data_IF_639437246555
#
_entry.id   IF_639437246555
#
_cell.length_a   1.000
_cell.length_b   1.000
_cell.length_c   1.000
_cell.angle_alpha   90.00
_cell.angle_beta   90.00
_cell.angle_gamma   90.00
#
_symmetry.space_group_name_H-M   'P 1'
#
loop_
_entity.id
_entity.type
_entity.pdbx_description
1 polymer ?
#
# COMPACT_ATOMS: atom_id res chain seq x y z
N UNK A 1 -5.18 -77.78 52.17
CA UNK A 1 -4.12 -78.05 51.10
C UNK A 1 -4.17 -76.34 51.09
N UNK A 2 -3.25 -75.69 51.80
CA UNK A 2 -3.07 -73.78 51.86
C UNK A 2 -1.72 -73.56 52.80
N UNK A 3 -0.91 -73.82 51.65
CA UNK A 3 0.44 -73.53 51.06
C UNK A 3 0.39 -71.83 51.60
N UNK A 4 0.72 -71.32 52.97
CA UNK A 4 1.11 -69.89 53.11
C UNK A 4 2.45 -69.53 52.15
N UNK A 5 2.07 -68.55 51.44
CA UNK A 5 3.28 -67.85 50.92
C UNK A 5 3.72 -67.04 51.77
N UNK A 6 4.85 -67.52 52.43
CA UNK A 6 5.67 -66.73 53.73
C UNK A 6 6.34 -65.85 52.53
N UNK A 7 5.79 -64.75 52.16
CA UNK A 7 6.65 -63.72 51.50
C UNK A 7 7.92 -62.93 52.96
N UNK A 8 9.16 -63.56 52.16
CA UNK A 8 10.23 -62.57 52.29
C UNK A 8 10.83 -61.86 51.38
N UNK A 9 10.12 -60.58 51.58
CA UNK A 9 10.70 -59.78 51.01
C UNK A 9 12.33 -59.50 51.65
N UNK A 10 13.09 -59.83 51.10
CA UNK A 10 14.29 -59.54 50.78
C UNK A 10 15.18 -58.06 50.78
N UNK A 11 15.43 -57.16 51.54
CA UNK A 11 16.35 -56.28 50.91
C UNK A 11 16.08 -56.08 49.80
N UNK A 12 16.74 -56.66 49.07
CA UNK A 12 17.25 -56.82 47.83
C UNK A 12 16.21 -56.39 46.89
N UNK A 13 14.27 -57.13 47.56
CA UNK A 13 13.82 -56.90 46.45
C UNK A 13 12.69 -55.84 46.52
N UNK A 14 13.10 -55.16 48.07
CA UNK A 14 12.58 -53.77 47.79
C UNK A 14 13.28 -52.38 47.31
N UNK A 15 14.60 -52.50 47.61
CA UNK A 15 16.05 -52.08 46.94
C UNK A 15 15.41 -52.17 45.34
N UNK A 16 15.33 -52.73 44.61
CA UNK A 16 14.96 -53.31 43.69
C UNK A 16 13.92 -52.74 42.73
N UNK A 17 12.57 -52.65 43.53
CA UNK A 17 11.55 -52.21 42.87
C UNK A 17 11.77 -50.46 43.23
N UNK A 18 11.97 -50.30 44.55
CA UNK A 18 12.59 -48.48 44.53
C UNK A 18 13.13 -48.05 43.55
N UNK A 19 14.20 -48.62 43.61
CA UNK A 19 15.12 -48.01 41.95
C UNK A 19 14.39 -48.16 40.80
N UNK A 20 13.43 -49.37 40.57
CA UNK A 20 13.31 -49.54 39.22
C UNK A 20 11.78 -47.94 39.06
N UNK A 21 11.10 -47.77 40.41
CA UNK A 21 10.29 -46.88 40.61
C UNK A 21 11.21 -45.23 40.34
N UNK A 22 11.85 -45.42 41.00
CA UNK A 22 13.19 -43.65 40.79
C UNK A 22 13.42 -43.83 39.32
N UNK A 23 13.69 -45.02 38.83
CA UNK A 23 14.68 -45.17 37.08
C UNK A 23 13.41 -44.63 36.08
N UNK A 24 12.39 -45.33 36.14
CA UNK A 24 10.99 -45.06 35.68
C UNK A 24 10.23 -43.40 36.24
N UNK A 25 10.36 -43.13 37.23
CA UNK A 25 9.79 -41.89 37.26
C UNK A 25 10.86 -40.61 37.25
N UNK A 26 12.01 -40.69 36.92
CA UNK A 26 13.15 -39.87 36.65
C UNK A 26 12.73 -39.07 35.45
N UNK A 27 11.80 -38.87 34.95
CA UNK A 27 11.75 -38.41 33.56
C UNK A 27 10.74 -37.53 33.12
N UNK A 28 10.79 -36.77 34.14
CA UNK A 28 9.29 -35.47 33.86
C UNK A 28 9.56 -34.12 35.15
N UNK A 29 11.29 -33.46 34.56
CA UNK A 29 11.43 -32.18 35.93
C UNK A 29 10.68 -31.52 35.07
N UNK A 30 9.44 -30.76 35.27
CA UNK A 30 8.86 -29.70 35.03
C UNK A 30 9.67 -28.53 35.47
N UNK A 31 10.86 -28.34 35.16
CA UNK A 31 11.71 -26.74 35.76
C UNK A 31 10.68 -25.88 35.46
N UNK A 32 9.98 -25.48 36.86
CA UNK A 32 9.22 -24.54 37.36
C UNK A 32 10.14 -23.07 37.16
N UNK A 33 11.29 -23.17 37.09
CA UNK A 33 12.60 -21.94 37.34
C UNK A 33 13.81 -22.18 36.21
N UNK A 34 13.72 -21.70 34.85
CA UNK A 34 15.15 -21.76 34.24
C UNK A 34 15.75 -20.72 34.60
N UNK A 35 17.49 -20.66 34.61
CA UNK A 35 18.17 -19.59 35.04
C UNK A 35 17.90 -18.96 34.20
N UNK A 36 18.37 -17.87 33.95
CA UNK A 36 18.17 -16.64 33.36
C UNK A 36 19.51 -16.87 31.98
N UNK A 37 18.81 -16.71 30.56
CA UNK A 37 19.45 -17.03 29.66
C UNK A 37 19.43 -18.36 29.34
N UNK A 38 18.89 -18.97 29.82
CA UNK A 38 19.01 -20.79 29.73
C UNK A 38 18.17 -21.53 28.61
N UNK A 39 17.05 -20.76 27.75
CA UNK A 39 16.70 -21.25 26.81
C UNK A 39 17.27 -20.41 25.53
N UNK A 40 18.16 -21.26 24.55
CA UNK A 40 18.71 -20.67 22.97
C UNK A 40 17.69 -21.13 22.41
N UNK A 41 17.98 -21.02 20.55
CA UNK A 41 17.26 -21.41 20.13
C UNK A 41 16.81 -22.76 19.65
N UNK A 42 18.17 -23.79 20.07
CA UNK A 42 17.42 -25.17 19.83
C UNK A 42 16.68 -25.36 20.78
N UNK A 43 16.15 -24.80 21.80
CA UNK A 43 14.97 -25.16 22.91
C UNK A 43 13.47 -25.11 22.60
N UNK A 44 13.62 -23.73 21.77
CA UNK A 44 12.62 -23.39 21.00
C UNK A 44 12.25 -23.86 19.01
N UNK A 45 10.98 -24.97 19.81
CA UNK A 45 10.38 -25.55 18.55
C UNK A 45 10.05 -24.59 17.97
N UNK A 46 9.29 -24.56 16.07
CA UNK A 46 9.07 -23.27 15.56
C UNK A 46 7.80 -23.22 15.56
N UNK A 47 7.62 -21.91 15.57
CA UNK A 47 5.78 -21.71 15.96
C UNK A 47 6.04 -21.66 17.44
N UNK A 48 6.81 -21.69 18.31
CA UNK A 48 6.86 -22.06 19.82
C UNK A 48 6.30 -20.69 20.26
N UNK A 49 6.79 -19.19 19.65
CA UNK A 49 6.79 -17.94 20.11
C UNK A 49 5.71 -17.56 19.16
N UNK A 50 4.47 -17.27 19.83
CA UNK A 50 3.03 -16.96 19.06
C UNK A 50 2.64 -15.48 19.83
N UNK A 51 1.83 -14.90 19.08
CA UNK A 51 1.92 -13.17 19.06
C UNK A 51 1.01 -13.00 20.71
N UNK A 52 -0.04 -13.88 21.00
CA UNK A 52 -0.11 -14.15 22.79
C UNK A 52 1.58 -14.32 23.83
N UNK A 53 2.16 -14.88 23.58
CA UNK A 53 2.96 -14.82 24.19
C UNK A 53 4.12 -13.94 24.12
N UNK A 54 3.95 -12.76 23.49
CA UNK A 54 4.48 -11.81 22.94
C UNK A 54 4.04 -10.70 23.68
N UNK A 55 4.17 -10.04 25.22
CA UNK A 55 4.15 -8.92 25.65
C UNK A 55 3.91 -7.89 24.71
N UNK A 56 2.89 -6.93 25.23
CA UNK A 56 3.21 -5.74 24.63
C UNK A 56 4.18 -5.02 25.09
N UNK A 57 5.03 -4.14 23.78
CA UNK A 57 6.53 -3.49 23.87
C UNK A 57 7.71 -4.63 24.06
N UNK A 58 7.72 -6.12 23.87
CA UNK A 58 8.48 -6.70 23.99
C UNK A 58 9.28 -6.78 22.59
N UNK A 59 8.52 -6.38 21.45
CA UNK A 59 9.73 -6.43 20.47
C UNK A 59 9.96 -4.38 20.20
N UNK A 60 11.38 -4.09 20.20
CA UNK A 60 11.57 -2.76 20.48
C UNK A 60 12.00 -2.29 19.52
N UNK A 61 12.40 -0.99 19.17
CA UNK A 61 13.21 -1.00 17.89
C UNK A 61 14.84 -1.45 17.79
N UNK A 62 15.97 -1.89 18.88
CA UNK A 62 16.40 -2.09 19.02
C UNK A 62 16.69 -3.57 18.55
N UNK A 63 15.28 -4.45 18.42
CA UNK A 63 15.24 -5.44 18.68
C UNK A 63 15.31 -6.23 17.11
N UNK A 64 14.98 -5.28 16.33
CA UNK A 64 14.68 -5.83 15.14
C UNK A 64 15.69 -4.94 13.97
N UNK A 65 16.35 -5.95 13.51
CA UNK A 65 17.44 -5.40 12.45
C UNK A 65 17.61 -4.55 11.23
N UNK A 66 17.88 -3.37 10.99
CA UNK A 66 17.78 -2.21 10.04
C UNK A 66 17.13 -3.08 9.00
N UNK A 67 16.42 -2.34 8.21
CA UNK A 67 16.37 -2.80 6.80
C UNK A 67 15.29 -3.85 6.72
N UNK A 68 15.12 -4.74 7.26
CA UNK A 68 14.47 -6.21 6.92
C UNK A 68 12.86 -6.22 7.01
N UNK A 69 12.02 -5.41 7.48
CA UNK A 69 10.82 -4.85 7.18
C UNK A 69 10.63 -4.18 6.11
N UNK A 70 9.81 -4.97 5.36
CA UNK A 70 9.09 -4.39 4.23
C UNK A 70 7.72 -4.44 4.61
N UNK A 71 6.98 -3.64 3.13
CA UNK A 71 5.37 -3.68 3.12
C UNK A 71 5.00 -4.98 3.01
N UNK A 72 5.31 -5.77 3.11
CA UNK A 72 4.70 -7.60 3.07
C UNK A 72 4.63 -7.89 4.78
N UNK A 73 5.50 -7.33 5.49
CA UNK A 73 4.86 -7.26 6.99
C UNK A 73 4.41 -6.35 7.21
N UNK A 74 4.55 -4.95 7.09
CA UNK A 74 3.60 -3.48 7.77
C UNK A 74 2.27 -3.49 7.03
N UNK A 75 1.10 -3.34 7.82
CA UNK A 75 0.11 -2.50 7.63
C UNK A 75 -0.01 -1.41 7.09
N UNK A 76 0.69 -1.32 5.90
CA UNK A 76 0.72 0.55 5.40
C UNK A 76 -0.93 1.29 5.51
N UNK A 77 -2.04 0.69 5.57
CA UNK A 77 -2.94 1.86 5.83
C UNK A 77 -2.85 2.52 7.65
N UNK A 78 -2.28 1.43 8.14
CA UNK A 78 -2.57 1.85 9.73
C UNK A 78 -1.29 2.91 10.22
N UNK A 79 -0.63 3.04 9.60
CA UNK A 79 0.53 4.18 9.73
C UNK A 79 -0.27 5.41 9.48
N UNK A 80 0.24 6.12 10.69
CA UNK A 80 0.08 7.86 10.70
C UNK A 80 0.95 8.64 9.54
N UNK A 81 1.03 9.76 9.39
CA UNK A 81 1.94 10.48 8.35
C UNK A 81 3.13 9.94 9.05
N UNK A 82 4.17 9.75 7.96
CA UNK A 82 5.71 9.75 7.91
C UNK A 82 5.73 11.11 7.81
N UNK A 83 6.32 11.96 8.98
CA UNK A 83 6.91 13.07 8.68
C UNK A 83 7.97 13.64 8.35
N UNK A 84 9.12 12.31 7.76
CA UNK A 84 10.45 12.12 7.26
C UNK A 84 10.74 11.50 6.81
N UNK A 85 10.34 11.36 5.68
CA UNK A 85 11.25 9.98 4.50
C UNK A 85 12.11 10.98 4.05
N UNK A 86 13.27 10.82 4.33
CA UNK A 86 15.09 11.71 4.10
C UNK A 86 15.19 11.11 3.16
N UNK A 87 14.96 10.30 2.28
CA UNK A 87 15.25 9.01 1.07
C UNK A 87 13.49 9.01 0.26
N UNK A 88 12.58 9.44 0.55
CA UNK A 88 11.75 9.78 -0.47
C UNK A 88 12.30 9.79 -1.77
N UNK A 89 13.27 9.39 -2.81
CA UNK A 89 13.83 9.68 -4.03
C UNK A 89 12.63 9.98 -5.24
N UNK A 90 12.28 10.76 -5.23
CA UNK A 90 11.10 11.43 -5.59
C UNK A 90 9.78 10.80 -5.41
N UNK A 91 8.97 11.74 -5.67
CA UNK A 91 7.31 10.01 -5.64
C UNK A 91 7.62 8.71 -6.72
N UNK A 92 7.22 7.83 -5.74
CA UNK A 92 7.18 6.76 -6.56
C UNK A 92 5.91 6.63 -7.80
N UNK A 93 6.52 6.04 -8.59
CA UNK A 93 5.15 6.03 -9.86
C UNK A 93 4.07 5.39 -8.99
N UNK A 94 2.97 6.50 -10.02
CA UNK A 94 1.58 5.65 -9.30
C UNK A 94 1.29 4.58 -9.49
N UNK A 95 0.92 4.18 -8.41
CA UNK A 95 0.45 2.08 -8.66
C UNK A 95 -0.53 2.01 -9.17
N UNK A 96 0.13 0.71 -10.43
CA UNK A 96 -1.23 0.36 -10.85
C UNK A 96 -2.43 0.14 -10.38
N UNK A 97 -3.16 0.76 -11.23
CA UNK A 97 -4.80 0.61 -11.18
C UNK A 97 -5.00 1.44 -10.27
N UNK A 98 -4.13 1.92 -9.45
CA UNK A 98 -4.23 3.71 -8.95
C UNK A 98 -4.46 4.92 -9.72
N UNK A 99 -5.41 5.61 -8.87
CA UNK A 99 -6.01 7.33 -10.13
C UNK A 99 -5.47 8.29 -9.28
N UNK A 100 -5.14 8.81 -9.97
CA UNK A 100 -5.27 10.32 -9.80
C UNK A 100 -6.03 11.66 -10.50
N UNK A 101 -6.19 12.20 -9.66
CA UNK A 101 -7.63 13.02 -9.97
C UNK A 101 -6.89 14.80 -9.77
N UNK A 102 -7.37 15.89 -10.73
CA UNK A 102 -6.72 17.29 -10.22
C UNK A 102 -8.03 18.34 -11.46
N UNK A 103 -7.37 19.58 -11.36
CA UNK A 103 -8.18 21.01 -11.87
C UNK A 103 -7.26 20.69 -13.10
N UNK A 104 -7.80 21.54 -14.20
CA UNK A 104 -6.77 22.07 -15.08
C UNK A 104 -7.79 23.86 -15.36
N UNK A 105 -7.04 24.39 -15.73
CA UNK A 105 -7.70 25.45 -16.05
C UNK A 105 -6.70 26.38 -17.43
N UNK A 106 -7.58 26.86 -18.35
CA UNK A 106 -6.54 27.93 -19.09
C UNK A 106 -7.07 29.25 -19.29
N UNK A 107 -6.69 30.18 -19.55
CA UNK A 107 -6.98 31.49 -20.05
C UNK A 107 -5.74 31.85 -20.78
N UNK A 108 -7.06 33.16 -21.70
CA UNK A 108 -5.65 34.20 -22.54
C UNK A 108 -6.70 34.94 -23.45
N UNK A 109 -5.70 35.84 -24.40
CA UNK A 109 -6.44 36.70 -24.88
C UNK A 109 -6.25 36.50 -26.41
N UNK A 110 -7.08 35.84 -27.30
CA UNK A 110 -7.00 36.30 -28.82
C UNK A 110 -7.63 37.85 -29.21
N UNK A 111 -7.17 38.09 -30.49
CA UNK A 111 -7.33 39.49 -31.60
C UNK A 111 -8.33 39.10 -32.62
N UNK A 112 -8.66 37.63 -33.08
CA UNK A 112 -9.42 36.92 -33.85
C UNK A 112 -10.17 35.38 -33.45
N UNK A 113 -11.25 34.87 -33.81
CA UNK A 113 -11.72 33.89 -33.91
C UNK A 113 -10.50 32.91 -34.58
N UNK A 114 -10.47 31.57 -33.53
CA UNK A 114 -9.47 30.59 -34.57
C UNK A 114 -8.05 30.67 -34.23
N UNK A 115 -7.43 31.51 -33.23
CA UNK A 115 -6.02 32.18 -33.35
C UNK A 115 -6.28 31.12 -31.57
N UNK A 116 -5.00 30.24 -31.47
CA UNK A 116 -4.37 29.63 -29.76
C UNK A 116 -4.34 31.19 -29.05
N UNK A 117 -5.73 30.92 -28.23
CA UNK A 117 -5.67 31.91 -27.02
C UNK A 117 -4.04 31.57 -25.96
N UNK A 118 -4.61 30.46 -25.64
CA UNK A 118 -3.51 29.81 -24.34
C UNK A 118 -3.57 28.64 -24.83
N UNK A 119 -2.30 27.71 -23.83
CA UNK A 119 -1.48 26.58 -23.33
C UNK A 119 -1.19 26.57 -22.16
N UNK A 120 -2.00 25.66 -21.32
CA UNK A 120 -1.44 24.99 -20.11
C UNK A 120 -0.62 23.94 -20.21
N UNK A 121 -0.05 23.54 -19.39
CA UNK A 121 0.70 21.95 -18.91
C UNK A 121 0.46 22.00 -17.36
N UNK A 122 -0.02 20.75 -16.88
CA UNK A 122 -0.76 19.95 -15.82
C UNK A 122 0.24 18.83 -15.70
N UNK A 123 1.10 19.03 -14.30
CA UNK A 123 2.11 17.76 -14.24
C UNK A 123 1.02 17.01 -12.77
N UNK A 124 1.51 15.51 -13.51
CA UNK A 124 1.12 14.44 -12.22
C UNK A 124 2.00 14.73 -10.86
N UNK A 125 1.29 14.63 -9.56
CA UNK A 125 1.83 14.28 -8.51
C UNK A 125 2.68 13.21 -8.59
N UNK A 126 2.08 11.91 -8.95
CA UNK A 126 2.35 11.04 -9.18
C UNK A 126 3.30 10.70 -10.59
N UNK A 127 4.41 10.47 -11.13
CA UNK A 127 4.83 9.79 -12.65
C UNK A 127 3.99 8.94 -12.79
N UNK A 128 4.41 8.46 -14.15
CA UNK A 128 3.67 7.10 -14.51
C UNK A 128 4.73 6.36 -15.36
N UNK A 129 4.67 4.70 -14.54
CA UNK A 129 5.74 3.79 -14.95
C UNK A 129 5.42 2.96 -16.15
N UNK A 130 4.66 3.52 -17.47
CA UNK A 130 4.29 3.92 -18.37
C UNK A 130 3.33 4.50 -19.38
N UNK A 131 3.51 5.36 -20.51
CA UNK A 131 2.76 6.08 -21.46
C UNK A 131 1.37 5.92 -21.03
N UNK A 132 0.37 6.64 -21.13
CA UNK A 132 -1.25 6.55 -21.46
C UNK A 132 -1.38 7.23 -22.46
N UNK A 133 -3.02 6.43 -22.86
CA UNK A 133 -3.77 6.96 -23.90
C UNK A 133 -4.26 8.42 -23.17
N UNK A 134 -4.32 9.50 -23.80
CA UNK A 134 -5.02 10.41 -23.64
C UNK A 134 -6.75 10.47 -24.62
N UNK A 135 -7.85 10.84 -23.43
CA UNK A 135 -8.51 11.03 -24.22
C UNK A 135 -9.35 11.90 -23.53
N UNK A 136 -9.88 12.82 -24.41
CA UNK A 136 -10.84 14.32 -24.17
C UNK A 136 -12.27 13.84 -23.79
N UNK A 137 -12.73 13.58 -22.65
CA UNK A 137 -14.46 13.72 -22.50
C UNK A 137 -14.85 15.02 -22.64
N UNK A 138 -15.15 15.59 -23.80
CA UNK A 138 -16.45 16.11 -23.56
C UNK A 138 -17.81 15.58 -23.24
N UNK A 139 -18.47 16.68 -22.85
CA UNK A 139 -19.80 16.11 -22.07
C UNK A 139 -20.50 15.41 -23.24
N UNK A 140 -20.33 14.97 -24.71
CA UNK A 140 -20.96 13.77 -25.45
C UNK A 140 -19.62 13.11 -26.22
N UNK A 141 -19.10 11.74 -25.42
CA UNK A 141 -18.53 11.17 -26.50
C UNK A 141 -17.57 9.94 -25.96
N UNK A 142 -17.43 9.91 -24.89
CA UNK A 142 -15.87 8.45 -24.61
C UNK A 142 -16.66 8.13 -23.32
N UNK A 143 -17.55 7.03 -23.28
CA UNK A 143 -18.14 6.43 -22.32
C UNK A 143 -17.19 5.13 -21.49
N UNK A 144 -16.83 4.46 -22.88
CA UNK A 144 -15.98 3.23 -22.00
C UNK A 144 -14.30 3.47 -21.46
N UNK A 145 -13.94 4.79 -21.56
CA UNK A 145 -12.58 4.56 -21.30
C UNK A 145 -12.54 5.66 -20.52
N UNK A 146 -13.71 6.61 -20.09
CA UNK A 146 -14.11 8.04 -19.59
C UNK A 146 -15.15 7.75 -19.22
N UNK A 147 -15.37 7.08 -17.57
CA UNK A 147 -16.62 7.08 -17.51
C UNK A 147 -17.16 8.17 -16.39
N UNK A 148 -16.60 8.49 -16.10
CA UNK A 148 -16.67 9.94 -15.01
C UNK A 148 -17.69 11.33 -15.93
N UNK A 149 -17.42 12.60 -15.13
CA UNK A 149 -17.59 13.80 -15.49
C UNK A 149 -16.81 14.80 -14.98
N UNK A 150 -17.30 16.13 -14.99
CA UNK A 150 -16.36 16.86 -14.40
C UNK A 150 -16.69 16.93 -13.09
N UNK A 151 -17.75 16.58 -12.34
CA UNK A 151 -17.38 16.77 -11.03
C UNK A 151 -16.94 15.52 -10.25
N UNK A 152 -17.04 14.17 -11.44
CA UNK A 152 -16.93 13.08 -10.89
C UNK A 152 -15.64 12.19 -11.23
N UNK A 153 -15.01 12.61 -11.43
CA UNK A 153 -13.65 12.41 -12.86
C UNK A 153 -13.24 10.91 -12.30
N UNK A 154 -13.40 10.21 -13.34
CA UNK A 154 -12.84 9.32 -13.38
C UNK A 154 -12.04 8.60 -14.60
N UNK A 155 -11.62 7.57 -14.68
CA UNK A 155 -10.32 6.81 -15.87
C UNK A 155 -10.56 5.63 -15.89
N UNK A 156 -10.57 4.98 -16.81
CA UNK A 156 -10.30 3.26 -16.96
C UNK A 156 -8.74 3.19 -17.12
N UNK A 157 -8.67 2.07 -16.24
CA UNK A 157 -7.05 1.64 -16.67
C UNK A 157 -6.12 1.75 -18.02
N UNK A 158 -5.02 2.94 -17.66
CA UNK A 158 -3.92 2.80 -18.32
C UNK A 158 -4.78 4.44 -19.74
N UNK A 159 -5.53 5.55 -18.90
CA UNK A 159 -6.11 6.03 -19.95
C UNK A 159 -6.09 7.26 -18.78
N UNK A 160 -5.58 8.81 -19.60
CA UNK A 160 -5.83 9.95 -19.01
C UNK A 160 -7.02 10.67 -19.61
N UNK A 161 -8.00 10.84 -18.82
CA UNK A 161 -9.61 11.35 -19.18
C UNK A 161 -9.69 13.05 -18.50
N UNK A 162 -9.79 13.99 -19.87
CA UNK A 162 -9.34 15.20 -19.59
C UNK A 162 -11.52 15.75 -19.91
N UNK A 163 -12.09 16.17 -18.51
CA UNK A 163 -13.31 16.01 -18.52
C UNK A 163 -13.42 18.31 -18.70
N UNK A 164 -14.33 19.22 -19.26
CA UNK A 164 -14.63 20.23 -19.58
C UNK A 164 -15.25 19.74 -18.68
N UNK A 165 -15.55 21.23 -17.37
CA UNK A 165 -16.85 22.20 -16.99
C UNK A 165 -17.26 22.95 -18.05
N UNK A 166 -18.68 22.81 -18.25
CA UNK A 166 -19.41 23.70 -19.28
C UNK A 166 -19.58 24.76 -18.70
N UNK A 167 -20.01 24.71 -17.62
CA UNK A 167 -20.15 25.97 -16.79
C UNK A 167 -19.16 27.35 -16.78
N UNK A 168 -17.81 26.34 -17.01
CA UNK A 168 -16.44 27.25 -16.70
C UNK A 168 -15.41 27.40 -18.01
N UNK A 169 -16.48 27.26 -18.99
CA UNK A 169 -16.05 27.48 -20.61
C UNK A 169 -16.29 29.03 -21.17
N UNK A 170 -15.60 29.94 -21.80
CA UNK A 170 -15.93 30.99 -22.33
C UNK A 170 -15.38 31.71 -23.63
N UNK A 171 -15.66 31.30 -24.29
CA UNK A 171 -15.36 31.84 -25.91
C UNK A 171 -13.97 30.51 -26.19
N UNK A 172 -14.19 29.92 -25.80
CA UNK A 172 -12.87 28.38 -26.24
C UNK A 172 -13.37 27.19 -26.93
N UNK A 173 -12.50 27.01 -27.75
CA UNK A 173 -12.60 25.55 -27.83
C UNK A 173 -11.20 24.95 -27.31
N UNK A 174 -11.66 23.79 -26.73
CA UNK A 174 -10.55 23.60 -25.94
C UNK A 174 -9.92 22.11 -26.40
N UNK A 175 -8.60 21.80 -26.81
CA UNK A 175 -8.39 20.22 -27.28
C UNK A 175 -6.85 19.90 -26.27
N UNK A 176 -6.89 18.94 -26.43
CA UNK A 176 -5.28 18.37 -25.86
C UNK A 176 -4.62 18.48 -26.74
N UNK A 177 -3.17 18.84 -26.28
CA UNK A 177 -2.23 18.58 -27.25
C UNK A 177 -0.93 18.25 -27.25
N UNK A 178 -0.70 17.19 -25.51
CA UNK A 178 0.11 16.23 -24.93
C UNK A 178 0.14 15.66 -24.05
N UNK A 179 0.19 14.80 -23.95
CA UNK A 179 0.58 13.57 -22.69
C UNK A 179 1.58 12.92 -22.73
N UNK A 180 2.17 12.88 -21.42
CA UNK A 180 3.66 11.65 -21.32
C UNK A 180 3.26 11.31 -19.99
N UNK A 181 4.73 10.78 -19.25
CA UNK A 181 4.49 10.47 -17.82
C UNK A 181 4.67 11.01 -16.70
N UNK A 182 4.92 12.25 -17.31
CA UNK A 182 4.80 13.65 -15.82
C UNK A 182 3.73 14.55 -16.10
N UNK A 183 2.96 14.25 -17.09
CA UNK A 183 1.96 15.52 -17.14
C UNK A 183 1.29 15.46 -18.62
N UNK A 184 0.19 16.77 -18.81
CA UNK A 184 -0.68 16.82 -19.94
C UNK A 184 -0.59 18.31 -20.17
N UNK A 185 -0.83 18.66 -21.67
CA UNK A 185 -1.41 19.97 -21.53
C UNK A 185 -2.59 19.89 -22.48
N UNK A 186 -3.12 21.04 -22.37
CA UNK A 186 -4.54 21.31 -22.94
C UNK A 186 -4.49 23.35 -23.59
N UNK A 187 -4.45 23.19 -25.03
CA UNK A 187 -4.80 24.22 -25.45
C UNK A 187 -6.41 25.00 -26.09
N UNK A 188 -6.51 26.21 -25.60
CA UNK A 188 -7.28 26.66 -25.92
C UNK A 188 -7.69 27.67 -27.53
N UNK A 189 -8.52 27.35 -28.64
CA UNK A 189 -8.37 28.24 -29.40
C UNK A 189 -9.78 29.17 -28.96
N UNK A 190 -9.72 30.75 -29.24
CA UNK A 190 -10.37 31.35 -29.48
C UNK A 190 -11.73 31.14 -30.51
N UNK A 191 -13.08 31.44 -29.85
CA UNK A 191 -14.20 31.24 -30.76
C UNK A 191 -14.83 33.02 -31.38
N UNK A 192 -13.82 33.98 -30.91
CA UNK A 192 -14.47 35.29 -31.23
C UNK A 192 -13.08 35.91 -30.55
N UNK A 193 -12.60 37.28 -31.32
CA UNK A 193 -12.01 37.94 -29.92
C UNK A 193 -12.01 38.68 -28.74
N UNK A 194 -11.16 38.54 -28.03
CA UNK A 194 -11.60 38.74 -26.36
C UNK A 194 -10.96 37.71 -25.63
N UNK A 195 -11.52 37.90 -24.36
CA UNK A 195 -10.43 37.07 -23.25
C UNK A 195 -11.42 35.22 -23.75
N UNK A 196 -10.45 34.13 -23.27
CA UNK A 196 -10.90 32.91 -24.06
C UNK A 196 -10.83 32.40 -22.20
N UNK A 197 -11.35 31.45 -22.21
CA UNK A 197 -11.20 30.63 -20.78
C UNK A 197 -11.60 29.47 -21.18
N UNK A 198 -11.38 28.31 -20.24
CA UNK A 198 -11.89 27.32 -20.28
C UNK A 198 -11.16 26.12 -18.89
N UNK A 199 -11.97 25.74 -17.64
CA UNK A 199 -11.42 24.76 -17.14
C UNK A 199 -12.24 23.28 -16.54
N UNK A 200 -11.42 22.77 -15.94
CA UNK A 200 -12.67 21.71 -15.63
C UNK A 200 -11.65 20.43 -14.73
N UNK A 201 -12.07 19.19 -15.13
CA UNK A 201 -11.15 18.49 -14.09
C UNK A 201 -10.56 17.66 -14.93
N UNK A 202 -9.41 16.09 -14.46
CA UNK A 202 -9.03 15.38 -15.23
C UNK A 202 -8.68 14.05 -14.00
N UNK A 203 -8.76 13.23 -14.42
CA UNK A 203 -8.36 11.42 -14.07
C UNK A 203 -7.61 10.89 -14.69
N UNK A 204 -6.79 10.30 -13.93
CA UNK A 204 -5.67 9.62 -14.59
C UNK A 204 -5.50 8.41 -13.54
N UNK A 205 -5.84 6.80 -14.28
CA UNK A 205 -5.55 5.39 -13.53
C UNK A 205 -4.35 4.91 -14.53
N UNK A 206 -3.69 4.53 -13.63
CA UNK A 206 -2.37 3.57 -14.05
C UNK A 206 -2.75 2.50 -14.73
N UNK A 207 -1.94 1.98 -15.36
CA UNK A 207 -1.92 0.38 -16.42
C UNK A 207 -1.85 -0.38 -15.36
#
# INVERSE_FOLDING_TARGET
>A
MRSGFKSRLTYANVVATLALFMTLGGSAFAVTSLPNNSVGNQQLKDGAVSTAKLRNGAVTATKVAKHTLTGAEINSSTLGTVAKATAASAPAPLASGKTEVGDWSVAGVATAAGQLAARNAQSFAFPLGAPVSLDFASTSGIPRRCPGTADDPRAARGNLCIYLDPGAASNAATFPLRADRRGFSVGAVALAAGQTSAAGTWALTAP
#
